data_IF_687608093969
#
_entry.id   IF_687608093969
#
_cell.length_a   1.000
_cell.length_b   1.000
_cell.length_c   1.000
_cell.angle_alpha   90.00
_cell.angle_beta   90.00
_cell.angle_gamma   90.00
#
_symmetry.space_group_name_H-M   'P 1'
#
loop_
_entity.id
_entity.type
_entity.pdbx_description
1 polymer ?
#
# COMPACT_ATOMS: atom_id res chain seq x y z
N UNK A 1 -13.29 -10.61 -13.09
CA UNK A 1 -12.12 -10.46 -11.84
C UNK A 1 -13.18 -10.18 -11.03
N UNK A 2 -14.21 -9.19 -11.09
CA UNK A 2 -14.85 -8.06 -10.13
C UNK A 2 -16.11 -8.74 -9.42
N UNK A 3 -16.67 -10.27 -10.35
CA UNK A 3 -18.09 -10.54 -10.03
C UNK A 3 -18.13 -10.16 -8.22
N UNK A 4 -17.43 -11.21 -7.49
CA UNK A 4 -17.72 -10.89 -6.09
C UNK A 4 -17.28 -9.23 -5.21
N UNK A 5 -16.58 -8.56 -5.82
CA UNK A 5 -16.67 -7.40 -5.42
C UNK A 5 -17.67 -6.36 -6.07
N UNK A 6 -17.83 -6.37 -6.93
CA UNK A 6 -19.44 -5.48 -7.07
C UNK A 6 -20.27 -5.85 -6.44
N UNK A 7 -20.75 -7.04 -6.36
CA UNK A 7 -22.03 -7.46 -5.43
C UNK A 7 -21.84 -6.79 -3.95
N UNK A 8 -20.78 -6.47 -3.31
CA UNK A 8 -20.30 -6.60 -1.93
C UNK A 8 -20.36 -4.97 -2.06
N UNK A 9 -19.99 -4.47 -3.11
CA UNK A 9 -19.91 -2.99 -2.90
C UNK A 9 -21.61 -2.37 -4.04
N UNK A 10 -22.07 -2.95 -4.65
CA UNK A 10 -23.40 -2.49 -5.20
C UNK A 10 -24.79 -2.68 -4.53
N UNK A 11 -24.20 -3.20 -3.06
CA UNK A 11 -25.16 -4.09 -2.08
C UNK A 11 -26.47 -4.85 -3.25
N UNK A 12 -25.82 -5.97 -4.77
CA UNK A 12 -26.48 -6.50 -5.50
C UNK A 12 -26.91 -7.91 -4.74
N UNK A 13 -28.02 -8.19 -5.15
CA UNK A 13 -29.09 -8.71 -4.23
C UNK A 13 -28.96 -10.73 -4.53
N UNK A 14 -28.38 -10.29 -6.65
CA UNK A 14 -29.14 -11.10 -7.48
C UNK A 14 -27.92 -11.37 -8.58
N UNK A 15 -27.43 -12.34 -8.93
CA UNK A 15 -26.57 -12.55 -10.16
C UNK A 15 -27.18 -12.15 -11.48
N UNK A 16 -28.32 -11.48 -11.99
CA UNK A 16 -29.00 -10.91 -12.55
C UNK A 16 -28.95 -9.31 -12.35
N UNK A 17 -28.88 -8.92 -11.48
CA UNK A 17 -29.01 -7.54 -11.18
C UNK A 17 -27.09 -7.22 -11.38
N UNK A 18 -26.12 -8.34 -11.06
CA UNK A 18 -25.00 -7.66 -11.12
C UNK A 18 -24.92 -7.99 -13.01
N UNK A 19 -25.79 -8.82 -13.52
CA UNK A 19 -24.93 -8.74 -15.10
C UNK A 19 -25.77 -7.44 -15.68
N UNK A 20 -27.16 -7.07 -15.27
CA UNK A 20 -27.24 -5.57 -15.08
C UNK A 20 -26.36 -4.21 -15.09
N UNK A 21 -25.70 -4.73 -13.76
CA UNK A 21 -25.14 -3.12 -13.84
C UNK A 21 -23.46 -3.37 -14.90
N UNK A 22 -23.45 -4.29 -15.06
CA UNK A 22 -22.09 -4.89 -15.42
C UNK A 22 -22.88 -4.75 -16.99
N UNK A 23 -23.40 -5.07 -18.03
CA UNK A 23 -24.05 -4.58 -19.35
C UNK A 23 -24.48 -3.39 -19.33
N UNK A 24 -25.17 -1.98 -18.50
CA UNK A 24 -25.41 -1.00 -18.17
C UNK A 24 -23.50 -0.16 -18.36
N UNK A 25 -22.73 -0.72 -17.58
CA UNK A 25 -21.25 0.04 -17.54
C UNK A 25 -20.89 0.00 -18.93
N UNK A 26 -20.63 -1.48 -19.87
CA UNK A 26 -20.02 -1.81 -21.10
C UNK A 26 -21.27 -0.82 -22.10
N UNK A 27 -22.49 -1.19 -22.04
CA UNK A 27 -23.43 0.42 -22.65
C UNK A 27 -22.77 1.29 -22.64
N UNK A 28 -22.57 2.38 -21.36
CA UNK A 28 -21.97 3.40 -21.17
C UNK A 28 -20.53 3.83 -21.79
N UNK A 29 -19.62 2.75 -21.81
CA UNK A 29 -18.56 2.79 -21.96
C UNK A 29 -18.52 2.89 -23.63
N UNK A 30 -19.62 2.37 -24.42
CA UNK A 30 -19.42 1.63 -25.86
C UNK A 30 -20.70 3.35 -26.55
N UNK A 31 -21.46 3.80 -25.82
CA UNK A 31 -21.69 4.81 -26.22
C UNK A 31 -21.01 6.19 -25.91
N UNK A 32 -20.29 6.09 -25.38
CA UNK A 32 -19.13 7.37 -24.96
C UNK A 32 -17.83 6.75 -25.44
N UNK A 33 -17.44 6.75 -26.13
CA UNK A 33 -16.32 6.02 -26.91
C UNK A 33 -14.89 7.17 -26.58
N UNK A 34 -15.29 8.39 -26.94
CA UNK A 34 -14.42 9.69 -26.72
C UNK A 34 -14.16 10.04 -25.33
N UNK A 35 -14.85 9.76 -24.07
CA UNK A 35 -14.58 9.78 -22.72
C UNK A 35 -13.42 9.60 -22.40
N UNK A 36 -13.01 8.40 -22.02
CA UNK A 36 -12.09 7.45 -22.08
C UNK A 36 -11.07 8.12 -22.81
N UNK A 37 -10.61 8.05 -23.91
CA UNK A 37 -9.44 8.99 -24.69
C UNK A 37 -9.27 10.36 -23.78
N UNK A 38 -10.58 10.82 -23.90
CA UNK A 38 -10.13 12.18 -22.95
C UNK A 38 -9.89 12.26 -21.95
N UNK A 39 -10.29 11.48 -20.96
CA UNK A 39 -9.95 11.44 -19.51
C UNK A 39 -8.21 10.69 -19.57
N UNK A 40 -7.87 10.03 -20.12
CA UNK A 40 -6.21 9.64 -20.55
C UNK A 40 -5.35 11.18 -20.80
N UNK A 41 -5.97 11.32 -22.09
CA UNK A 41 -5.32 12.52 -22.16
C UNK A 41 -5.05 14.29 -21.32
N UNK A 42 -6.30 13.94 -20.38
CA UNK A 42 -5.95 15.27 -19.14
C UNK A 42 -5.12 14.34 -18.57
N UNK A 43 -5.53 13.93 -17.88
CA UNK A 43 -4.42 12.66 -16.88
C UNK A 43 -3.14 12.80 -17.26
N UNK A 44 -2.89 12.77 -18.92
CA UNK A 44 -1.39 13.01 -19.20
C UNK A 44 -1.20 14.00 -19.20
N UNK A 45 -1.72 15.19 -18.84
CA UNK A 45 -1.44 16.38 -19.48
C UNK A 45 -0.82 16.86 -18.27
N UNK A 46 -1.90 16.85 -17.31
CA UNK A 46 -1.39 17.08 -15.77
C UNK A 46 -0.06 16.14 -14.85
N UNK A 47 -0.36 15.07 -15.65
CA UNK A 47 1.08 14.35 -14.91
C UNK A 47 2.17 15.10 -15.61
N UNK A 48 2.27 15.10 -16.68
CA UNK A 48 3.43 15.47 -17.39
C UNK A 48 4.24 16.91 -17.33
N UNK A 49 2.95 17.87 -16.33
CA UNK A 49 3.02 19.10 -16.34
C UNK A 49 2.90 19.20 -14.57
N UNK A 50 3.11 17.84 -14.16
CA UNK A 50 3.49 17.76 -12.91
C UNK A 50 3.38 18.41 -11.68
N UNK A 51 1.81 18.62 -12.13
CA UNK A 51 0.89 18.90 -11.43
C UNK A 51 -0.05 17.52 -9.95
N UNK A 52 0.09 16.59 -10.82
CA UNK A 52 -0.34 15.52 -9.82
C UNK A 52 0.94 14.28 -10.56
N UNK A 53 0.63 13.52 -9.37
CA UNK A 53 1.24 12.02 -9.48
C UNK A 53 0.38 11.31 -10.38
N UNK A 54 0.59 10.19 -11.07
CA UNK A 54 -0.55 9.51 -11.98
C UNK A 54 0.85 8.23 -11.43
N UNK A 55 -0.66 7.08 -11.22
CA UNK A 55 -0.91 5.80 -10.84
C UNK A 55 -1.07 5.40 -12.15
N UNK A 56 -1.18 3.62 -12.30
CA UNK A 56 -1.88 2.65 -13.08
C UNK A 56 -2.38 1.66 -11.39
N UNK A 57 -3.28 1.16 -12.08
CA UNK A 57 -4.08 0.22 -11.04
C UNK A 57 -4.21 -1.17 -11.71
N UNK A 58 -4.36 -2.40 -11.15
CA UNK A 58 -4.33 -3.72 -11.81
C UNK A 58 -3.96 -4.44 -13.35
N UNK A 59 -2.56 -3.28 -13.55
CA UNK A 59 -1.95 -3.61 -14.77
C UNK A 59 -1.75 -5.14 -14.90
N UNK A 60 -2.26 -5.83 -15.73
CA UNK A 60 -2.46 -7.17 -16.08
C UNK A 60 -1.56 -7.71 -17.29
N UNK A 61 -1.17 -6.69 -17.67
CA UNK A 61 0.76 -7.04 -18.87
C UNK A 61 1.52 -6.07 -18.83
N UNK A 62 2.12 -6.67 -19.53
CA UNK A 62 3.50 -5.64 -19.69
C UNK A 62 2.76 -4.75 -20.53
N UNK A 63 2.59 -4.62 -21.67
CA UNK A 63 1.73 -4.02 -22.83
C UNK A 63 1.25 -2.86 -21.98
N UNK A 64 0.00 -2.97 -21.12
CA UNK A 64 -0.87 -2.17 -20.53
C UNK A 64 0.20 -1.07 -18.84
N UNK A 65 1.27 -1.88 -18.22
CA UNK A 65 2.05 -1.31 -17.90
C UNK A 65 2.68 0.22 -18.99
N UNK A 66 3.90 -0.37 -20.10
CA UNK A 66 4.10 0.60 -20.71
C UNK A 66 3.01 1.65 -21.04
N UNK A 67 1.86 1.02 -21.52
CA UNK A 67 0.56 2.07 -22.03
C UNK A 67 0.72 3.47 -21.26
N UNK A 68 0.48 2.71 -19.58
CA UNK A 68 0.06 3.49 -18.63
C UNK A 68 1.54 4.45 -18.44
N UNK A 69 2.37 3.97 -18.39
CA UNK A 69 3.94 4.45 -18.23
C UNK A 69 3.86 5.74 -19.14
N UNK A 70 3.71 5.69 -20.37
CA UNK A 70 3.44 6.25 -22.18
C UNK A 70 2.64 7.35 -21.41
N UNK A 71 1.79 7.39 -20.49
CA UNK A 71 1.01 8.35 -20.12
C UNK A 71 1.04 9.54 -19.22
N UNK A 72 2.55 9.26 -18.54
CA UNK A 72 3.01 9.90 -17.43
C UNK A 72 3.26 8.99 -15.90
N UNK A 73 2.23 7.76 -15.71
CA UNK A 73 2.41 6.99 -14.84
C UNK A 73 3.50 6.55 -14.50
N UNK A 74 3.64 7.02 -12.88
CA UNK A 74 5.13 6.45 -12.07
C UNK A 74 5.06 5.52 -10.76
N UNK A 75 3.63 5.02 -10.33
CA UNK A 75 3.54 4.19 -9.77
C UNK A 75 2.33 3.06 -10.48
N UNK A 76 3.12 1.98 -10.25
CA UNK A 76 2.20 0.77 -10.73
C UNK A 76 1.58 0.49 -9.17
N UNK A 77 0.41 0.54 -8.92
CA UNK A 77 -0.28 -0.17 -7.92
C UNK A 77 -0.95 -1.71 -8.41
N UNK A 78 -0.98 -2.67 -7.64
CA UNK A 78 -1.18 -3.98 -7.31
C UNK A 78 -1.21 -4.53 -8.82
N UNK A 79 -0.19 -4.36 -9.49
CA UNK A 79 0.07 -5.40 -11.01
C UNK A 79 -0.14 -6.79 -10.59
N UNK A 80 -1.36 -7.78 -11.34
CA UNK A 80 -1.57 -8.44 -11.50
C UNK A 80 -0.86 -9.34 -11.92
N UNK A 81 0.36 -9.56 -12.48
CA UNK A 81 0.98 -10.17 -13.14
C UNK A 81 2.44 -9.74 -12.82
N UNK A 82 3.37 -11.14 -12.76
CA UNK A 82 4.99 -10.99 -12.64
C UNK A 82 5.27 -10.17 -13.71
N UNK A 83 5.10 -10.25 -14.79
CA UNK A 83 5.49 -9.64 -16.47
C UNK A 83 4.71 -8.37 -16.23
N UNK A 84 4.00 -7.76 -15.55
CA UNK A 84 3.28 -6.47 -15.06
C UNK A 84 4.12 -5.66 -14.18
N UNK A 85 4.46 -6.48 -12.89
CA UNK A 85 5.68 -6.06 -12.46
C UNK A 85 7.28 -5.83 -12.53
N UNK A 86 7.37 -6.90 -13.06
CA UNK A 86 9.06 -6.19 -13.88
C UNK A 86 9.32 -5.46 -15.11
N UNK A 87 7.96 -4.98 -16.23
CA UNK A 87 7.86 -4.51 -17.02
C UNK A 87 7.76 -2.75 -15.97
N UNK A 88 7.02 -2.52 -14.75
CA UNK A 88 7.53 -1.21 -14.11
C UNK A 88 8.80 -1.28 -13.83
N UNK A 89 9.32 -2.34 -13.05
CA UNK A 89 10.32 -1.89 -12.67
C UNK A 89 11.61 -1.42 -13.67
N UNK A 90 11.41 -1.88 -15.00
CA UNK A 90 12.09 -1.78 -16.24
C UNK A 90 12.13 -0.23 -16.95
N UNK A 91 10.50 0.28 -16.29
CA UNK A 91 10.59 1.55 -16.86
C UNK A 91 10.39 2.61 -15.70
N UNK A 92 11.36 1.77 -14.36
CA UNK A 92 11.44 2.81 -13.34
C UNK A 92 9.95 3.45 -12.92
N UNK A 93 9.39 2.26 -12.57
CA UNK A 93 7.86 2.75 -11.46
C UNK A 93 8.28 2.43 -10.22
N UNK A 94 7.73 3.01 -9.44
CA UNK A 94 7.02 2.66 -7.63
C UNK A 94 5.87 1.79 -8.12
N UNK A 95 6.60 0.28 -7.04
CA UNK A 95 5.55 -0.57 -7.73
C UNK A 95 4.77 -0.84 -5.97
N UNK A 96 3.52 -1.01 -6.21
CA UNK A 96 2.50 -0.91 -4.61
C UNK A 96 2.15 -1.99 -4.64
N UNK A 97 1.93 -2.63 -3.34
CA UNK A 97 1.14 -3.84 -3.22
C UNK A 97 0.73 -3.81 -1.96
N UNK A 98 -0.48 -4.83 -1.94
CA UNK A 98 -1.59 -4.68 -0.71
C UNK A 98 -1.04 -5.40 0.36
N UNK A 99 -1.00 -4.67 1.78
CA UNK A 99 -0.69 -5.22 3.24
C UNK A 99 -1.37 -5.93 3.09
N UNK A 100 -2.62 -6.36 3.35
CA UNK A 100 -3.94 -7.33 3.18
C UNK A 100 -3.97 -8.39 2.61
N UNK A 101 -2.76 -8.65 1.16
CA UNK A 101 -2.86 -9.69 0.54
C UNK A 101 -1.68 -10.21 1.44
N UNK A 102 -0.75 -10.20 1.95
CA UNK A 102 0.37 -10.65 2.87
C UNK A 102 0.16 -10.92 4.14
N UNK A 103 -0.92 -10.27 4.96
CA UNK A 103 -2.02 -10.86 6.22
C UNK A 103 -2.38 -11.87 5.96
N UNK A 104 -3.36 -11.99 4.87
CA UNK A 104 -4.30 -12.98 4.17
C UNK A 104 -3.59 -14.51 3.78
N UNK A 105 -1.54 -14.38 3.18
CA UNK A 105 -0.99 -15.58 2.76
C UNK A 105 -1.40 -15.43 1.28
N UNK A 106 -2.12 -14.83 0.59
CA UNK A 106 -2.09 -14.84 -1.03
C UNK A 106 -2.71 -13.92 -1.67
N UNK A 107 -2.94 -14.09 -2.83
CA UNK A 107 -4.07 -13.53 -3.54
C UNK A 107 -5.52 -14.21 -3.55
N UNK A 108 -6.41 -13.38 -3.83
CA UNK A 108 -8.02 -14.30 -3.78
C UNK A 108 -8.44 -14.38 -5.45
N UNK A 109 -7.56 -13.91 -6.34
CA UNK A 109 -8.25 -14.22 -7.79
C UNK A 109 -6.96 -14.40 -8.70
N UNK A 110 -6.10 -15.18 -8.29
CA UNK A 110 -4.80 -16.26 -8.71
C UNK A 110 -4.02 -14.81 -9.25
N UNK A 111 -3.81 -13.77 -8.58
CA UNK A 111 -2.93 -12.63 -9.18
C UNK A 111 -1.97 -13.26 -8.12
N UNK A 112 -0.40 -12.35 -8.74
CA UNK A 112 0.69 -12.31 -8.27
C UNK A 112 0.65 -12.45 -7.08
N UNK A 113 1.27 -13.06 -6.11
CA UNK A 113 0.96 -12.35 -4.28
C UNK A 113 2.04 -11.17 -3.81
N UNK A 114 1.42 -10.29 -2.79
CA UNK A 114 2.16 -9.27 -2.31
C UNK A 114 3.76 -10.39 -1.79
N UNK A 115 3.82 -11.19 -1.05
CA UNK A 115 4.40 -11.84 -1.03
C UNK A 115 5.90 -12.04 -1.49
N UNK A 116 5.46 -12.38 -2.99
CA UNK A 116 5.62 -12.65 -4.01
C UNK A 116 6.41 -11.64 -4.67
N UNK A 117 6.20 -10.36 -4.89
CA UNK A 117 6.40 -9.40 -5.24
C UNK A 117 7.91 -8.78 -4.35
N UNK A 118 7.12 -8.88 -2.98
CA UNK A 118 8.45 -7.98 -2.14
C UNK A 118 9.95 -9.47 -2.00
N UNK A 119 9.40 -10.64 -2.27
CA UNK A 119 10.74 -11.71 -2.28
C UNK A 119 11.44 -11.54 -3.49
N UNK A 120 10.98 -11.71 -4.50
CA UNK A 120 11.42 -11.06 -5.63
C UNK A 120 12.10 -9.51 -5.86
N UNK A 121 11.84 -8.64 -4.91
CA UNK A 121 12.68 -7.52 -5.14
C UNK A 121 11.62 -6.11 -5.74
N UNK A 122 10.21 -6.78 -6.20
CA UNK A 122 9.29 -6.29 -6.91
C UNK A 122 7.81 -5.10 -6.49
N UNK A 123 8.66 -5.14 -5.04
CA UNK A 123 7.64 -4.60 -4.14
C UNK A 123 8.59 -2.86 -3.31
N UNK A 124 8.01 -1.94 -4.09
CA UNK A 124 8.54 -0.67 -3.12
C UNK A 124 7.83 -0.11 -1.92
N UNK A 125 6.34 -0.38 -1.78
CA UNK A 125 5.60 0.84 -0.95
C UNK A 125 4.39 -1.07 -0.69
N UNK A 126 4.11 -0.98 0.53
CA UNK A 126 3.09 -1.43 0.88
C UNK A 126 1.84 -0.63 1.45
N UNK A 127 0.30 -0.74 0.73
CA UNK A 127 -0.44 0.13 1.10
C UNK A 127 -1.52 -0.98 2.00
N UNK A 128 -2.59 -0.10 2.63
CA UNK A 128 -3.17 -0.59 3.84
C UNK A 128 -4.62 -0.68 3.16
N UNK A 129 -5.10 -0.39 2.04
CA UNK A 129 -5.67 -0.66 1.45
C UNK A 129 -7.37 -0.06 2.17
N UNK A 130 -8.41 -1.25 2.19
CA UNK A 130 -9.68 -1.02 3.14
C UNK A 130 -9.33 -1.77 4.74
N UNK A 131 -8.21 -1.70 5.18
CA UNK A 131 -7.82 -2.26 6.60
C UNK A 131 -6.47 -2.40 6.64
N UNK A 132 -6.54 -0.95 7.73
CA UNK A 132 -5.53 -0.06 8.23
C UNK A 132 -4.44 -0.71 8.94
N UNK A 133 -5.09 -1.71 9.77
CA UNK A 133 -4.31 -2.47 10.90
C UNK A 133 -3.34 -3.51 9.90
N UNK A 134 -3.42 -3.63 8.86
CA UNK A 134 -2.78 -4.87 7.61
C UNK A 134 -1.30 -4.42 8.08
N UNK A 135 -0.97 -3.01 7.76
CA UNK A 135 0.33 -2.41 7.43
C UNK A 135 1.13 -3.41 7.80
N UNK A 136 1.08 -2.64 9.94
CA UNK A 136 1.61 -3.29 10.91
C UNK A 136 2.06 -4.38 10.91
N UNK A 137 0.76 -5.47 10.50
CA UNK A 137 0.82 -6.95 10.55
C UNK A 137 1.61 -7.33 9.25
N UNK A 138 1.60 -6.44 8.18
CA UNK A 138 2.07 -7.03 6.98
C UNK A 138 3.86 -6.99 7.08
N UNK A 139 4.40 -5.92 8.01
CA UNK A 139 5.55 -5.58 8.49
C UNK A 139 5.95 -6.94 9.57
N UNK A 140 5.08 -7.03 10.21
CA UNK A 140 5.55 -7.85 11.12
C UNK A 140 5.57 -9.17 10.69
N UNK A 141 5.43 -9.94 9.90
CA UNK A 141 5.13 -11.03 8.94
C UNK A 141 6.16 -11.22 8.09
N UNK A 142 6.76 -10.29 7.20
CA UNK A 142 7.64 -10.12 6.58
C UNK A 142 8.73 -9.96 7.25
N UNK A 143 9.03 -9.77 8.51
CA UNK A 143 10.12 -9.89 9.03
C UNK A 143 10.55 -11.26 10.25
N UNK A 144 9.10 -11.61 10.65
CA UNK A 144 8.69 -13.06 11.14
C UNK A 144 9.34 -14.09 10.09
N UNK A 145 8.72 -14.20 8.78
CA UNK A 145 9.06 -15.37 8.29
C UNK A 145 10.69 -15.18 7.73
N UNK A 146 11.39 -13.96 7.54
CA UNK A 146 12.59 -13.65 7.23
C UNK A 146 12.64 -13.37 6.04
N UNK A 147 11.62 -13.10 5.09
CA UNK A 147 11.46 -12.12 3.95
C UNK A 147 12.33 -11.01 3.98
N UNK A 148 12.12 -10.55 5.00
CA UNK A 148 12.97 -8.93 5.21
C UNK A 148 13.16 -8.74 6.62
N UNK A 149 14.43 -8.40 6.70
CA UNK A 149 14.75 -7.31 7.62
C UNK A 149 13.89 -6.63 8.31
N UNK A 150 13.84 -6.08 9.56
CA UNK A 150 13.15 -4.83 10.23
C UNK A 150 13.32 -3.76 9.26
N UNK A 151 14.64 -3.48 8.92
CA UNK A 151 15.00 -2.11 8.02
C UNK A 151 14.20 -2.10 6.93
N UNK A 152 14.48 -3.16 5.89
CA UNK A 152 13.60 -2.91 5.19
C UNK A 152 12.07 -3.14 4.70
N UNK A 153 12.09 -4.16 5.54
CA UNK A 153 10.37 -3.85 6.05
C UNK A 153 9.69 -2.43 6.12
N UNK A 154 10.54 -1.85 7.22
CA UNK A 154 9.63 -0.43 8.25
C UNK A 154 9.83 0.65 6.18
N UNK A 155 10.74 0.63 5.64
CA UNK A 155 11.23 1.22 4.39
C UNK A 155 9.59 0.93 3.56
N UNK A 156 8.85 -0.17 3.93
CA UNK A 156 7.90 -0.37 2.39
C UNK A 156 6.57 0.25 2.82
N UNK A 157 6.43 0.78 4.73
CA UNK A 157 5.69 1.59 4.46
C UNK A 157 5.78 3.17 5.53
N UNK A 158 7.24 3.52 5.26
CA UNK A 158 7.94 4.96 5.93
C UNK A 158 8.66 6.14 4.38
N UNK A 159 9.55 5.54 4.57
CA UNK A 159 10.25 6.14 3.37
C UNK A 159 10.02 6.05 2.23
N UNK A 160 9.87 4.64 1.45
CA UNK A 160 9.18 4.37 0.43
C UNK A 160 8.32 5.52 0.15
N UNK A 161 7.00 5.14 0.84
CA UNK A 161 5.85 6.03 0.50
C UNK A 161 6.27 7.68 0.46
N UNK A 162 7.00 8.09 1.35
CA UNK A 162 7.08 9.43 1.68
C UNK A 162 7.87 10.05 -0.08
N UNK A 163 8.74 9.34 -0.04
CA UNK A 163 9.61 9.41 -1.32
C UNK A 163 8.83 9.57 -2.72
N UNK A 164 8.20 8.10 -3.15
CA UNK A 164 7.36 8.61 -4.29
C UNK A 164 6.02 9.40 -4.15
N UNK A 165 5.07 10.26 -3.12
CA UNK A 165 4.81 10.85 -2.72
C UNK A 165 5.00 12.34 -2.39
N UNK A 166 6.43 12.82 -3.01
CA UNK A 166 7.38 14.02 -2.72
C UNK A 166 7.20 14.58 -1.59
N UNK A 167 7.30 14.11 -0.78
CA UNK A 167 7.41 14.67 1.04
C UNK A 167 9.02 13.56 1.81
N UNK A 168 9.55 14.34 1.30
CA UNK A 168 10.87 14.45 2.00
C UNK A 168 11.30 14.68 3.34
N UNK A 169 10.08 15.33 3.62
CA UNK A 169 10.35 15.67 5.23
C UNK A 169 9.86 14.71 6.41
N UNK A 170 8.96 13.30 5.41
CA UNK A 170 8.68 12.26 6.31
C UNK A 170 9.55 11.28 5.67
N UNK A 171 9.43 10.48 6.47
CA UNK A 171 9.05 8.59 6.43
C UNK A 171 10.44 7.62 6.88
N UNK A 172 11.63 9.20 7.62
CA UNK A 172 12.69 8.46 8.77
C UNK A 172 12.80 9.19 9.82
N UNK A 173 13.38 8.83 10.44
CA UNK A 173 14.18 9.89 11.96
C UNK A 173 15.60 10.57 11.66
N UNK A 174 15.23 11.47 11.45
CA UNK A 174 17.09 12.52 11.29
C UNK A 174 17.17 13.65 11.33
N UNK A 175 17.94 14.39 11.57
CA UNK A 175 17.83 15.75 11.73
C UNK A 175 17.54 16.57 10.16
N UNK A 176 15.95 17.49 11.09
CA UNK A 176 15.43 18.34 9.81
C UNK A 176 14.26 17.60 9.09
N UNK A 177 14.14 16.80 9.79
CA UNK A 177 12.33 15.97 9.03
C UNK A 177 11.59 16.36 9.94
N UNK A 178 10.16 16.05 9.58
CA UNK A 178 9.13 15.97 10.79
C UNK A 178 9.15 14.74 12.22
N UNK A 179 8.90 15.35 13.00
CA UNK A 179 8.44 14.42 14.22
C UNK A 179 7.56 13.81 14.11
N UNK A 180 7.14 13.14 13.21
CA UNK A 180 5.60 12.26 12.70
C UNK A 180 6.00 10.77 12.74
N UNK A 181 5.56 10.48 14.21
CA UNK A 181 6.51 9.03 14.22
C UNK A 181 5.06 7.94 15.18
N UNK A 182 5.28 6.81 14.91
CA UNK A 182 4.66 5.74 16.00
C UNK A 182 5.51 4.89 16.65
N UNK A 183 5.00 4.83 18.02
CA UNK A 183 6.09 4.11 18.60
C UNK A 183 4.88 3.01 19.22
N UNK A 184 6.08 1.56 18.84
CA UNK A 184 5.15 0.42 18.29
C UNK A 184 6.19 -0.85 19.42
N UNK A 185 5.34 -1.78 20.21
CA UNK A 185 5.57 -2.19 21.24
C UNK A 185 5.45 -3.64 20.15
N UNK A 186 7.18 -4.46 19.94
CA UNK A 186 6.95 -5.14 19.25
C UNK A 186 7.12 -6.79 19.93
N UNK A 187 5.41 -6.71 20.55
CA UNK A 187 5.31 -8.41 20.99
C UNK A 187 5.96 -9.68 20.34
N UNK A 188 5.97 -10.93 20.27
CA UNK A 188 5.45 -11.85 20.14
C UNK A 188 4.15 -12.20 19.29
N UNK A 189 3.17 -11.75 20.02
CA UNK A 189 1.59 -12.12 20.39
C UNK A 189 0.86 -11.02 18.75
N UNK A 190 1.79 -10.32 18.50
CA UNK A 190 1.52 -9.18 17.81
C UNK A 190 2.26 -7.61 17.91
N UNK A 191 2.49 -6.99 16.98
CA UNK A 191 3.17 -5.33 16.88
C UNK A 191 2.05 -4.29 17.15
N UNK A 192 2.07 -3.69 18.15
CA UNK A 192 0.89 -2.55 18.35
C UNK A 192 1.73 -1.48 18.85
N UNK A 193 0.80 -0.12 17.92
CA UNK A 193 1.03 1.01 17.94
C UNK A 193 0.79 1.25 19.85
N UNK A 194 1.58 1.66 20.48
CA UNK A 194 1.53 2.35 21.97
C UNK A 194 1.50 3.78 21.86
N UNK A 195 1.72 4.18 21.16
CA UNK A 195 0.97 5.87 20.88
C UNK A 195 1.59 6.80 19.19
N UNK A 196 1.58 8.10 19.20
CA UNK A 196 1.49 8.68 18.40
C UNK A 196 2.02 9.75 18.18
N UNK A 197 3.06 10.44 17.85
CA UNK A 197 3.67 11.60 17.71
C UNK A 197 3.43 12.45 16.64
N UNK A 198 2.91 13.48 16.42
CA UNK A 198 2.77 14.05 15.20
C UNK A 198 3.49 15.11 15.06
N UNK A 199 4.63 15.64 14.84
CA UNK A 199 4.88 17.14 14.54
C UNK A 199 5.43 17.77 16.01
N UNK A 200 6.24 16.72 16.66
CA UNK A 200 6.81 16.38 17.84
C UNK A 200 5.76 16.35 19.24
N UNK A 201 4.29 16.87 18.76
CA UNK A 201 3.56 16.48 20.01
C UNK A 201 2.48 14.54 19.71
N UNK A 202 2.58 14.76 20.95
CA UNK A 202 1.83 13.19 21.36
C UNK A 202 0.51 13.42 21.20
N UNK A 203 -0.05 12.84 19.90
CA UNK A 203 -1.73 13.04 19.40
C UNK A 203 -2.52 11.54 20.25
N UNK A 204 -1.93 10.69 20.55
CA UNK A 204 -2.54 9.39 20.99
C UNK A 204 -1.83 9.17 21.84
N UNK A 205 -1.94 7.81 22.96
CA UNK A 205 -1.55 6.78 23.60
C UNK A 205 -2.92 5.81 23.61
N UNK A 206 -2.18 4.67 23.47
CA UNK A 206 -2.92 3.47 23.46
C UNK A 206 -2.68 2.37 24.45
N UNK A 207 -3.53 2.52 26.16
CA UNK A 207 -3.21 1.78 27.11
C UNK A 207 -3.15 0.28 27.22
N UNK A 208 -2.03 0.20 27.42
CA UNK A 208 -1.79 -1.39 27.43
C UNK A 208 -2.71 -2.25 27.97
N UNK A 209 -3.64 -3.52 26.95
CA UNK A 209 -4.81 -3.90 28.12
C UNK A 209 -3.91 -4.60 29.59
N UNK A 210 -4.40 -4.29 30.65
CA UNK A 210 -3.90 -5.12 31.84
C UNK A 210 -4.22 -6.42 31.67
N UNK A 211 -3.08 -6.80 31.02
CA UNK A 211 -2.85 -8.13 31.27
C UNK A 211 -2.14 -8.43 32.31
N UNK A 212 -1.85 -9.27 33.74
CA UNK A 212 -1.54 -9.68 34.56
C UNK A 212 0.21 -9.35 34.62
N UNK A 213 0.84 -8.79 35.43
CA UNK A 213 1.92 -8.52 35.32
C UNK A 213 3.06 -9.59 35.33
N UNK A 214 3.63 -10.15 33.90
CA UNK A 214 5.02 -11.08 34.19
C UNK A 214 5.69 -10.26 34.94
N UNK A 215 6.22 -11.27 35.83
CA UNK A 215 7.00 -11.39 37.12
C UNK A 215 8.37 -11.26 36.18
N UNK A 216 9.15 -10.79 36.32
CA UNK A 216 10.53 -10.32 35.81
C UNK A 216 10.44 -10.25 34.42
N UNK A 217 10.56 -8.91 33.81
CA UNK A 217 11.01 -8.29 32.94
C UNK A 217 11.74 -6.85 33.60
N UNK A 218 12.98 -7.51 33.76
CA UNK A 218 14.11 -6.34 34.04
C UNK A 218 14.27 -5.66 32.55
N UNK A 219 13.76 -4.35 31.80
CA UNK A 219 13.45 -3.28 31.11
C UNK A 219 14.06 -2.61 31.11
N UNK A 220 15.22 -1.92 30.50
CA UNK A 220 16.11 -0.80 30.85
C UNK A 220 15.19 0.70 30.79
N UNK A 221 14.85 0.96 31.36
CA UNK A 221 14.15 2.43 31.61
C UNK A 221 14.69 3.55 30.23
N UNK A 222 14.48 3.63 29.73
CA UNK A 222 15.04 4.93 28.60
C UNK A 222 14.59 6.35 29.73
N UNK A 223 16.04 6.63 30.10
CA UNK A 223 16.33 8.03 30.78
C UNK A 223 15.95 9.17 29.60
N UNK A 224 14.92 9.65 29.59
CA UNK A 224 14.98 11.29 28.84
C UNK A 224 16.02 12.16 29.78
N UNK A 225 17.27 11.73 28.58
CA UNK A 225 18.26 13.47 28.96
C UNK A 225 17.54 14.28 28.31
N UNK A 226 17.10 15.31 29.75
CA UNK A 226 16.96 17.27 29.17
C UNK A 226 18.37 17.22 29.10
N UNK A 227 18.73 17.72 27.78
CA UNK A 227 19.73 19.28 27.98
C UNK A 227 19.09 20.41 27.02
#
# INVERSE_FOLDING_TARGET
IYRGAITKWASLESEAEMDAHIDAKVRFATENPGLAQETFRRCSELAKAGSVILGSHDDDSAERTEFMRGLGATIAEFPVTIDAALKARELGMTIVAGAPNIVRGGSHSGNVSAVELVALGLCDILVADYHAPSLLLAVQRLVDSGTLDLSRAMKLVTCNPAEAMHRPELGEIAVGKEATLAIIDPRPQGWRTVAIVRRGEVRATFNRPRFAPDAQSTSPRLALVSN
#
